data_IF_514344992731
#
_entry.id   IF_514344992731
#
_cell.length_a   1.000
_cell.length_b   1.000
_cell.length_c   1.000
_cell.angle_alpha   90.00
_cell.angle_beta   90.00
_cell.angle_gamma   90.00
#
_symmetry.space_group_name_H-M   'P 1'
#
loop_
_entity.id
_entity.type
_entity.pdbx_description
1 polymer ?
#
# COMPACT_ATOMS: atom_id res chain seq x y z
N UNK A 1 -6.50 -22.87 -16.25
CA UNK A 1 -7.89 -22.58 -14.94
C UNK A 1 -9.14 -22.19 -14.81
N UNK A 2 -10.36 -22.76 -15.05
CA UNK A 2 -11.69 -21.96 -14.90
C UNK A 2 -11.72 -20.89 -13.64
N UNK A 3 -11.95 -19.61 -13.65
CA UNK A 3 -12.32 -18.53 -12.88
C UNK A 3 -13.97 -18.08 -12.92
N UNK A 4 -14.67 -17.86 -11.97
CA UNK A 4 -16.01 -17.35 -11.84
C UNK A 4 -15.80 -16.77 -11.29
N UNK A 5 -16.41 -15.08 -11.45
CA UNK A 5 -16.32 -13.76 -10.62
C UNK A 5 -18.09 -13.91 -9.88
N UNK A 6 -18.20 -13.73 -9.12
CA UNK A 6 -19.80 -13.75 -8.75
C UNK A 6 -20.20 -12.46 -7.42
N UNK A 7 -21.10 -11.80 -7.62
CA UNK A 7 -21.07 -10.79 -6.90
C UNK A 7 -21.89 -11.91 -5.14
N UNK A 8 -21.57 -11.13 -4.41
CA UNK A 8 -21.85 -11.78 -2.81
C UNK A 8 -23.46 -10.84 -2.92
N UNK A 9 -24.17 -11.95 -2.57
CA UNK A 9 -25.72 -11.41 -1.66
C UNK A 9 -25.59 -10.74 -0.66
N UNK A 10 -25.24 -9.56 -0.90
CA UNK A 10 -25.30 -8.22 0.14
C UNK A 10 -24.51 -7.37 0.13
N UNK A 11 -24.54 -6.30 -1.28
CA UNK A 11 -24.35 -4.92 -1.08
C UNK A 11 -25.00 -3.65 -0.92
N UNK A 12 -25.71 -3.09 -0.13
CA UNK A 12 -26.93 -2.02 -0.02
C UNK A 12 -25.70 -1.35 -0.07
N UNK A 13 -26.72 -0.28 -1.18
CA UNK A 13 -26.19 1.39 -1.31
C UNK A 13 -25.81 2.07 -0.43
N UNK A 14 -25.03 2.93 0.04
CA UNK A 14 -24.89 3.92 1.05
C UNK A 14 -24.31 4.89 0.18
N UNK A 15 -24.98 5.97 -0.59
CA UNK A 15 -24.56 7.00 -1.03
C UNK A 15 -24.24 8.40 -0.02
N UNK A 16 -22.84 8.60 0.67
CA UNK A 16 -23.13 9.62 2.09
C UNK A 16 -22.71 11.24 0.89
N UNK A 17 -23.21 12.01 0.96
CA UNK A 17 -23.15 13.68 0.48
C UNK A 17 -22.54 14.30 2.06
N UNK A 18 -21.20 14.53 2.19
CA UNK A 18 -20.98 15.54 3.39
C UNK A 18 -20.58 17.24 2.78
N UNK A 19 -21.64 17.89 3.50
CA UNK A 19 -21.23 19.48 2.95
C UNK A 19 -19.83 20.04 3.48
N UNK A 20 -18.80 20.73 2.76
CA UNK A 20 -18.39 21.17 3.05
C UNK A 20 -18.80 22.90 3.58
N UNK A 21 -18.43 22.99 4.53
CA UNK A 21 -18.23 24.32 5.25
C UNK A 21 -16.58 25.04 5.56
N UNK A 22 -16.42 26.15 4.72
CA UNK A 22 -14.44 26.31 5.23
C UNK A 22 -15.06 27.23 6.44
N UNK A 23 -14.45 26.43 7.22
CA UNK A 23 -13.71 27.25 9.07
C UNK A 23 -12.36 27.86 8.44
N UNK A 24 -12.50 29.64 7.94
CA UNK A 24 -11.42 30.33 8.20
C UNK A 24 -10.92 30.53 9.77
N UNK A 25 -10.06 29.64 10.39
CA UNK A 25 -9.99 29.75 11.50
C UNK A 25 -8.05 30.09 11.84
N UNK A 26 -7.55 31.33 12.12
CA UNK A 26 -6.31 31.58 12.33
C UNK A 26 -5.21 30.62 12.49
N UNK A 27 -4.29 30.24 11.98
CA UNK A 27 -3.64 29.19 12.42
C UNK A 27 -2.18 29.57 13.50
N UNK A 28 -2.50 29.01 14.63
CA UNK A 28 -1.02 29.32 14.83
C UNK A 28 -0.08 28.70 14.61
N UNK A 29 0.89 29.22 14.63
CA UNK A 29 2.55 28.38 13.79
C UNK A 29 1.92 27.20 14.00
N UNK A 30 2.44 26.00 13.40
CA UNK A 30 2.36 25.29 12.84
C UNK A 30 3.35 24.45 13.64
N UNK A 31 2.56 23.80 15.02
CA UNK A 31 3.84 23.08 15.64
C UNK A 31 4.11 21.96 15.28
N UNK A 32 3.39 21.63 14.41
CA UNK A 32 4.02 19.87 13.81
C UNK A 32 5.39 20.17 13.04
N UNK A 33 5.88 21.52 12.33
CA UNK A 33 6.69 21.96 11.88
C UNK A 33 7.69 21.81 12.54
N UNK A 34 8.11 21.89 13.85
CA UNK A 34 9.36 21.66 15.02
C UNK A 34 9.57 20.26 15.26
N UNK A 35 8.36 19.61 14.93
CA UNK A 35 8.87 18.33 14.82
C UNK A 35 9.55 17.43 13.86
N UNK A 36 9.85 18.16 12.82
CA UNK A 36 10.46 17.29 11.43
C UNK A 36 12.12 17.31 12.19
N UNK A 37 12.13 15.76 11.12
CA UNK A 37 13.70 15.22 11.54
C UNK A 37 14.46 15.39 10.29
N UNK A 38 15.52 16.03 10.81
CA UNK A 38 16.45 16.35 9.75
C UNK A 38 17.46 15.49 8.81
N UNK A 39 16.78 13.86 8.73
CA UNK A 39 17.66 13.09 8.27
C UNK A 39 16.32 12.18 7.04
N UNK A 40 15.63 11.62 7.69
CA UNK A 40 14.44 11.75 7.27
C UNK A 40 13.36 12.67 6.60
N UNK A 41 13.32 13.64 7.21
CA UNK A 41 12.04 14.69 6.41
C UNK A 41 10.52 14.32 7.13
N UNK A 42 10.63 13.22 7.67
CA UNK A 42 9.62 12.66 8.50
C UNK A 42 9.66 13.40 10.35
N UNK A 43 7.73 13.65 10.46
CA UNK A 43 7.75 14.00 12.21
C UNK A 43 8.25 12.82 12.91
N UNK A 44 8.70 13.46 13.76
CA UNK A 44 9.48 12.78 14.86
C UNK A 44 8.46 12.64 15.78
N UNK A 45 7.79 11.18 15.81
CA UNK A 45 6.92 10.90 17.19
C UNK A 45 7.61 10.28 18.07
N UNK A 46 7.35 9.50 19.34
CA UNK A 46 7.46 8.97 20.30
C UNK A 46 7.52 7.74 19.73
N UNK A 47 9.11 7.13 20.03
CA UNK A 47 9.94 7.85 20.88
C UNK A 47 10.87 9.01 20.24
N UNK A 48 11.03 10.20 20.99
CA UNK A 48 11.83 10.91 20.65
C UNK A 48 13.01 11.15 20.93
N UNK A 49 14.09 11.57 20.23
CA UNK A 49 15.62 11.73 21.00
C UNK A 49 15.84 13.44 20.67
N UNK A 50 16.93 14.09 21.02
CA UNK A 50 17.68 15.37 21.48
C UNK A 50 18.97 15.03 22.04
N UNK A 51 19.72 15.78 20.14
CA UNK A 51 21.02 16.33 20.92
C UNK A 51 21.41 17.46 22.00
N UNK A 52 22.46 17.44 22.71
CA UNK A 52 23.25 18.36 23.24
C UNK A 52 22.30 19.68 23.04
N UNK A 53 22.34 19.88 21.80
CA UNK A 53 22.07 21.28 21.42
C UNK A 53 20.59 21.15 21.23
N UNK A 54 19.82 20.45 21.73
CA UNK A 54 18.09 20.42 20.95
C UNK A 54 17.60 20.10 19.83
N UNK A 55 18.29 20.01 19.18
CA UNK A 55 17.63 19.18 17.92
C UNK A 55 17.31 17.79 18.02
N UNK A 56 16.04 17.73 17.62
CA UNK A 56 15.08 16.37 17.87
C UNK A 56 15.93 15.41 16.37
N UNK A 57 15.35 14.66 16.54
CA UNK A 57 15.73 13.10 15.86
C UNK A 57 14.55 11.86 15.98
N UNK A 58 14.17 11.33 14.98
CA UNK A 58 12.89 10.40 15.14
C UNK A 58 14.09 9.08 15.79
N UNK A 59 13.02 8.13 16.51
CA UNK A 59 13.99 6.56 16.57
C UNK A 59 14.26 5.83 15.41
N UNK A 60 13.93 5.74 14.22
CA UNK A 60 14.14 5.07 13.18
C UNK A 60 15.71 5.57 12.87
N UNK A 61 15.98 7.26 13.06
CA UNK A 61 17.07 7.38 12.19
C UNK A 61 18.56 7.57 13.76
N UNK A 62 18.13 7.94 15.29
CA UNK A 62 19.16 7.66 15.95
C UNK A 62 19.88 6.71 15.55
N UNK A 63 19.32 5.46 15.35
CA UNK A 63 20.34 4.00 15.27
C UNK A 63 21.19 4.24 13.80
N UNK A 64 20.97 4.95 13.22
CA UNK A 64 21.86 5.20 11.74
C UNK A 64 22.21 6.56 12.17
N UNK A 65 22.89 6.98 12.44
CA UNK A 65 23.56 7.97 12.95
C UNK A 65 24.71 8.20 13.90
N UNK A 66 25.33 8.54 14.06
CA UNK A 66 26.24 8.19 15.59
C UNK A 66 26.37 10.29 16.21
N UNK A 67 26.31 11.29 14.75
CA UNK A 67 26.37 12.83 15.73
C UNK A 67 24.82 12.96 14.97
N UNK A 68 24.47 14.01 15.67
CA UNK A 68 23.76 14.72 15.31
C UNK A 68 23.65 15.58 13.86
N UNK A 69 22.98 15.83 12.68
CA UNK A 69 23.27 15.99 11.32
C UNK A 69 23.39 17.48 11.07
N UNK A 70 22.42 17.75 12.35
CA UNK A 70 22.32 19.70 12.29
C UNK A 70 23.55 20.73 12.76
N UNK A 71 23.56 20.03 13.76
CA UNK A 71 24.75 20.29 14.75
C UNK A 71 25.75 19.58 14.81
N UNK A 72 26.34 18.58 14.03
CA UNK A 72 27.17 17.40 14.79
C UNK A 72 27.66 17.06 15.97
N UNK A 73 27.12 17.92 16.98
CA UNK A 73 26.97 17.38 18.19
C UNK A 73 26.71 16.05 18.97
N UNK A 74 26.96 15.98 20.13
CA UNK A 74 26.62 14.03 20.30
C UNK A 74 25.19 14.20 20.76
N UNK A 75 24.62 12.75 19.96
CA UNK A 75 23.19 12.36 20.38
C UNK A 75 23.38 11.23 21.05
N UNK A 76 22.81 11.93 22.45
CA UNK A 76 22.09 10.85 23.35
C UNK A 76 21.50 10.10 23.36
N UNK A 77 21.58 9.37 24.32
CA UNK A 77 20.53 7.62 24.47
C UNK A 77 18.93 8.17 24.88
N UNK A 78 19.22 9.60 25.88
CA UNK A 78 18.25 9.52 26.65
C UNK A 78 17.13 10.69 25.69
N UNK A 79 15.79 10.03 26.18
CA UNK A 79 14.22 10.31 24.94
C UNK A 79 14.05 11.33 25.90
N UNK A 80 13.43 12.64 25.15
CA UNK A 80 12.64 13.40 25.17
C UNK A 80 11.30 13.56 25.67
N UNK A 81 11.07 13.10 26.91
CA UNK A 81 9.73 12.63 27.77
C UNK A 81 8.92 14.45 27.26
N UNK A 82 9.71 15.21 27.53
CA UNK A 82 9.20 16.84 27.50
C UNK A 82 8.28 17.04 25.84
N UNK A 83 8.83 16.56 25.08
CA UNK A 83 8.39 16.20 23.63
C UNK A 83 7.90 15.29 23.25
N UNK A 84 7.58 14.65 24.18
CA UNK A 84 6.65 13.60 23.30
C UNK A 84 5.28 13.68 23.80
N UNK A 85 5.57 14.28 25.97
CA UNK A 85 4.20 15.18 25.65
C UNK A 85 3.37 16.14 25.10
N UNK A 86 4.43 16.65 24.81
CA UNK A 86 4.16 18.09 23.65
C UNK A 86 3.05 17.62 22.53
N UNK A 87 3.65 15.95 21.64
CA UNK A 87 3.07 15.38 20.60
C UNK A 87 1.86 14.86 20.51
N UNK A 88 2.27 14.28 21.99
CA UNK A 88 0.27 13.99 22.77
C UNK A 88 -1.11 14.82 22.27
N UNK A 89 -0.36 16.26 22.52
CA UNK A 89 -1.96 16.87 21.98
C UNK A 89 -1.74 18.05 20.72
N UNK A 90 -0.24 17.53 19.60
CA UNK A 90 -0.12 17.78 18.29
C UNK A 90 -0.80 16.91 17.57
N UNK A 91 -1.86 17.64 16.41
CA UNK A 91 -2.14 17.11 14.90
C UNK A 91 -1.24 16.99 14.01
N UNK A 92 -0.70 15.87 13.73
CA UNK A 92 0.27 15.97 12.43
C UNK A 92 -0.60 15.83 11.58
N UNK A 93 0.25 16.24 10.20
CA UNK A 93 -0.58 15.81 9.08
C UNK A 93 -0.23 14.37 8.15
N UNK A 94 -1.26 13.96 7.56
CA UNK A 94 -0.47 12.74 7.25
C UNK A 94 0.32 12.41 6.02
N UNK A 95 1.19 11.48 5.93
CA UNK A 95 2.30 11.73 4.90
C UNK A 95 2.09 11.50 3.63
N UNK A 96 0.54 11.18 3.38
CA UNK A 96 -0.04 11.57 2.05
C UNK A 96 -0.40 12.74 1.70
N UNK A 97 -0.23 14.26 2.68
CA UNK A 97 -0.78 15.50 2.78
C UNK A 97 -0.47 15.88 1.18
N UNK A 98 0.51 15.52 0.67
CA UNK A 98 1.12 15.97 -1.13
C UNK A 98 0.52 15.06 -1.98
N UNK A 99 -0.13 14.00 -1.69
CA UNK A 99 -1.42 13.60 -2.60
C UNK A 99 -2.83 13.35 -2.32
N UNK A 100 -2.87 14.91 -1.51
CA UNK A 100 -4.48 15.33 -1.19
C UNK A 100 -5.32 15.05 -0.13
N UNK A 101 -4.49 14.14 0.97
CA UNK A 101 -5.25 13.85 2.21
C UNK A 101 -4.85 15.03 2.90
N UNK A 102 -6.03 14.96 3.54
CA UNK A 102 -6.34 16.62 4.06
C UNK A 102 -6.33 16.41 6.14
N UNK A 103 -6.21 15.52 6.16
CA UNK A 103 -6.25 14.48 7.76
C UNK A 103 -4.93 15.06 8.48
N UNK A 104 -5.41 15.62 9.34
CA UNK A 104 -4.83 15.65 10.83
C UNK A 104 -4.49 14.91 11.98
N UNK A 105 -4.18 14.44 12.37
CA UNK A 105 -4.31 13.21 13.81
C UNK A 105 -3.30 13.08 14.68
N UNK A 106 -3.62 12.39 15.83
CA UNK A 106 -2.16 12.48 16.61
C UNK A 106 -1.33 11.57 16.17
N UNK A 107 -0.35 11.28 16.79
CA UNK A 107 0.70 10.24 16.92
C UNK A 107 0.12 8.96 16.84
N UNK A 108 -0.49 8.45 17.78
CA UNK A 108 -1.44 7.20 18.41
C UNK A 108 -2.18 6.74 16.63
N UNK A 109 -2.62 7.59 16.14
CA UNK A 109 -4.34 7.46 14.92
C UNK A 109 -3.52 7.37 13.72
N UNK A 110 -2.34 8.38 13.35
CA UNK A 110 -1.69 8.49 12.39
C UNK A 110 -0.81 7.20 11.98
N UNK A 111 -0.94 6.33 12.56
CA UNK A 111 0.12 5.07 11.99
C UNK A 111 -1.29 4.21 11.35
N UNK A 112 -2.47 4.46 12.15
CA UNK A 112 -3.95 3.75 11.49
C UNK A 112 -4.12 3.95 10.51
N UNK A 113 -4.57 5.46 10.01
CA UNK A 113 -4.53 6.27 9.19
C UNK A 113 -4.20 6.33 8.14
N UNK A 114 -2.51 6.21 8.08
CA UNK A 114 -1.61 5.91 6.87
C UNK A 114 -1.59 4.52 6.57
N UNK A 115 -2.15 3.70 7.61
CA UNK A 115 -2.37 2.16 6.82
C UNK A 115 -3.62 2.15 5.52
N UNK A 116 -4.29 2.86 5.98
CA UNK A 116 -6.02 2.39 5.87
C UNK A 116 -6.37 4.22 4.87
N UNK A 117 -5.56 5.02 4.47
CA UNK A 117 -5.62 6.63 3.94
C UNK A 117 -6.09 6.12 2.28
N UNK A 118 -7.03 6.52 1.53
CA UNK A 118 -7.61 6.40 0.49
C UNK A 118 -6.54 7.24 -0.43
N UNK A 119 -5.80 8.45 0.35
CA UNK A 119 -4.81 8.79 -0.73
C UNK A 119 -3.59 8.33 -0.85
N UNK A 120 -3.09 6.86 -0.25
CA UNK A 120 -2.14 6.44 -0.32
C UNK A 120 -1.54 5.97 -1.67
N UNK A 121 -0.81 5.99 -1.84
CA UNK A 121 0.06 5.48 -3.37
C UNK A 121 -0.30 3.67 -3.63
N UNK A 122 -0.41 3.19 -4.69
CA UNK A 122 -0.29 1.58 -4.63
C UNK A 122 0.64 1.50 -5.69
N UNK A 123 1.58 0.58 -5.78
CA UNK A 123 2.61 0.01 -5.94
C UNK A 123 2.16 -1.04 -7.16
N UNK A 124 2.87 -0.88 -8.35
CA UNK A 124 2.52 -1.93 -9.35
C UNK A 124 2.18 -3.12 -9.04
N UNK A 125 0.50 -4.13 -9.33
CA UNK A 125 0.40 -5.27 -8.35
C UNK A 125 0.82 -6.40 -9.64
N UNK A 126 1.47 -6.02 -10.58
CA UNK A 126 2.13 -6.98 -11.61
C UNK A 126 3.16 -7.77 -10.72
N UNK A 127 3.12 -9.47 -10.70
CA UNK A 127 4.69 -10.10 -10.15
C UNK A 127 6.02 -9.46 -11.35
N UNK A 128 6.56 -10.31 -10.25
CA UNK A 128 8.06 -9.74 -10.67
C UNK A 128 8.70 -8.09 -10.28
N UNK A 129 10.03 -8.10 -10.54
CA UNK A 129 10.88 -6.97 -9.44
C UNK A 129 11.17 -6.20 -10.50
N UNK A 130 10.75 -5.99 -11.94
CA UNK A 130 10.81 -5.23 -12.87
C UNK A 130 10.06 -3.88 -13.24
N UNK A 131 9.10 -3.36 -12.22
CA UNK A 131 8.37 -2.58 -12.42
C UNK A 131 8.38 -1.82 -11.03
N UNK A 132 8.76 -0.46 -11.05
CA UNK A 132 9.06 -0.06 -9.96
C UNK A 132 7.59 1.24 -9.90
N UNK A 133 6.57 1.83 -10.09
CA UNK A 133 5.68 2.47 -10.72
C UNK A 133 4.67 2.55 -9.21
N UNK A 134 4.23 3.55 -8.94
CA UNK A 134 4.03 3.87 -7.65
C UNK A 134 2.92 4.85 -7.72
N UNK A 135 1.49 5.03 -7.54
CA UNK A 135 0.54 5.81 -8.23
C UNK A 135 -0.80 5.54 -7.19
N UNK A 136 -1.66 6.91 -7.53
CA UNK A 136 -2.97 6.64 -6.86
C UNK A 136 -4.23 5.80 -7.63
N UNK A 137 -5.13 5.02 -7.13
CA UNK A 137 -5.51 3.67 -7.55
C UNK A 137 -6.12 3.83 -8.75
N UNK A 138 -6.66 5.20 -8.96
CA UNK A 138 -7.80 5.76 -10.49
C UNK A 138 -6.28 5.91 -11.19
N UNK A 139 -5.17 5.05 -11.49
CA UNK A 139 -3.95 5.57 -12.10
C UNK A 139 -3.59 3.88 -12.35
N UNK A 140 -3.92 2.65 -11.46
CA UNK A 140 -3.22 1.52 -11.95
C UNK A 140 -3.72 1.09 -13.18
N UNK A 141 -5.20 1.26 -13.74
CA UNK A 141 -5.46 0.67 -14.28
C UNK A 141 -4.48 0.84 -15.85
N UNK A 142 -4.86 2.37 -16.16
CA UNK A 142 -3.69 2.89 -17.09
C UNK A 142 -2.44 2.72 -16.92
N UNK A 143 -1.80 2.45 -15.67
CA UNK A 143 -0.32 2.22 -15.81
C UNK A 143 -0.31 0.68 -16.46
N UNK A 144 -1.17 -0.29 -15.53
CA UNK A 144 -0.99 -2.01 -16.34
C UNK A 144 -1.26 -1.51 -18.21
N UNK A 145 -2.09 -0.98 -18.42
CA UNK A 145 -2.61 -0.86 -20.34
C UNK A 145 -1.64 -0.58 -21.29
N UNK A 146 -0.63 0.70 -20.38
CA UNK A 146 0.40 0.95 -21.24
C UNK A 146 1.50 0.90 -21.11
N UNK A 147 2.11 0.48 -19.81
CA UNK A 147 3.72 -0.52 -19.27
C UNK A 147 3.82 -1.53 -19.38
N UNK A 148 2.26 -2.63 -19.52
CA UNK A 148 1.86 -4.00 -19.50
C UNK A 148 1.33 -4.97 -20.54
N UNK A 149 1.64 -3.75 -21.80
CA UNK A 149 1.08 -4.77 -22.69
C UNK A 149 0.88 -5.76 -22.90
N UNK A 150 1.75 -6.83 -22.57
CA UNK A 150 1.51 -8.24 -22.24
C UNK A 150 0.31 -9.01 -21.80
N UNK A 151 -0.17 -8.07 -20.91
CA UNK A 151 -0.97 -8.71 -20.11
C UNK A 151 -2.48 -8.54 -21.15
N UNK A 152 -2.75 -9.57 -21.39
CA UNK A 152 -4.04 -10.44 -22.08
C UNK A 152 -5.36 -9.67 -21.28
N UNK A 153 -6.31 -8.90 -21.89
CA UNK A 153 -7.67 -8.52 -21.05
C UNK A 153 -8.52 -9.07 -21.47
N UNK A 154 -9.13 -9.87 -20.76
CA UNK A 154 -10.80 -11.32 -21.41
C UNK A 154 -12.04 -10.64 -20.58
N UNK A 155 -13.10 -10.06 -21.43
CA UNK A 155 -14.42 -10.00 -20.64
C UNK A 155 -15.63 -11.09 -20.40
N UNK A 156 -16.29 -10.75 -19.12
CA UNK A 156 -17.23 -12.42 -18.92
C UNK A 156 -16.41 -12.40 -17.36
N UNK A 157 -17.42 -13.23 -17.35
CA UNK A 157 -17.29 -13.18 -15.54
C UNK A 157 -17.26 -14.97 -15.63
N UNK A 158 -17.33 -15.62 -16.83
CA UNK A 158 -16.45 -17.06 -16.83
C UNK A 158 -15.66 -16.83 -18.04
N UNK A 159 -14.23 -16.98 -17.43
CA UNK A 159 -13.12 -17.34 -17.90
C UNK A 159 -12.06 -18.31 -17.85
N UNK A 160 -11.31 -18.84 -19.17
CA UNK A 160 -10.66 -20.04 -18.65
C UNK A 160 -9.39 -19.25 -19.13
N UNK A 161 -8.53 -19.24 -17.68
CA UNK A 161 -6.61 -19.24 -17.74
C UNK A 161 -6.22 -20.08 -18.24
N UNK A 162 -5.66 -20.07 -19.94
CA UNK A 162 -4.70 -20.89 -20.34
C UNK A 162 -3.00 -20.76 -19.65
N UNK A 163 -2.64 -21.20 -18.75
CA UNK A 163 -0.80 -21.18 -18.83
C UNK A 163 -0.26 -21.65 -19.84
N UNK A 164 0.53 -21.25 -20.64
CA UNK A 164 1.29 -21.91 -21.48
C UNK A 164 2.79 -22.40 -21.08
N UNK A 165 3.34 -23.44 -21.25
CA UNK A 165 4.78 -23.52 -21.26
C UNK A 165 5.08 -23.92 -19.39
N UNK A 166 3.99 -24.21 -19.17
CA UNK A 166 4.09 -24.46 -17.22
C UNK A 166 5.16 -25.56 -16.87
N UNK A 167 5.79 -26.49 -17.99
CA UNK A 167 6.56 -27.26 -17.53
C UNK A 167 8.02 -26.64 -17.58
N UNK A 168 8.38 -25.28 -18.33
CA UNK A 168 9.35 -24.74 -17.65
C UNK A 168 9.85 -24.91 -16.63
N UNK A 169 11.46 -24.74 -16.38
CA UNK A 169 12.25 -25.24 -15.55
C UNK A 169 12.39 -23.55 -14.97
N UNK A 170 12.08 -23.32 -13.28
CA UNK A 170 12.69 -22.28 -12.91
C UNK A 170 10.98 -21.53 -12.57
N UNK A 171 11.27 -20.45 -11.48
CA UNK A 171 10.20 -19.75 -11.47
C UNK A 171 9.21 -18.80 -12.88
N UNK A 172 8.45 -18.77 -12.71
CA UNK A 172 7.56 -18.53 -13.94
C UNK A 172 6.24 -18.06 -13.69
N UNK A 173 5.80 -16.71 -13.51
CA UNK A 173 4.57 -16.03 -13.17
C UNK A 173 3.53 -15.95 -14.78
N UNK A 174 2.55 -16.01 -14.58
CA UNK A 174 1.73 -15.88 -15.60
C UNK A 174 0.39 -14.66 -14.80
N UNK A 175 0.06 -13.94 -15.93
CA UNK A 175 -0.09 -12.59 -15.24
C UNK A 175 -1.72 -12.84 -16.82
N UNK A 176 -3.13 -12.48 -16.44
CA UNK A 176 -4.33 -11.71 -17.06
C UNK A 176 -5.03 -11.03 -16.37
N UNK A 177 -5.71 -10.12 -16.87
CA UNK A 177 -6.60 -9.54 -16.57
C UNK A 177 -8.06 -9.55 -16.97
N UNK A 178 -8.74 -9.95 -16.21
CA UNK A 178 -10.55 -10.03 -16.65
C UNK A 178 -11.11 -8.90 -16.05
N UNK A 179 -11.92 -8.56 -17.03
CA UNK A 179 -13.29 -7.56 -16.68
C UNK A 179 -14.54 -7.63 -16.75
N UNK A 180 -15.19 -7.54 -15.36
CA UNK A 180 -16.51 -7.80 -15.28
C UNK A 180 -17.27 -7.36 -14.42
N UNK A 181 -18.27 -7.11 -14.25
CA UNK A 181 -19.42 -5.82 -13.54
C UNK A 181 -18.76 -4.65 -13.31
N UNK A 182 -18.15 -4.04 -14.60
CA UNK A 182 -17.47 -2.59 -14.20
C UNK A 182 -16.34 -2.51 -13.79
N UNK A 183 -15.82 -3.78 -13.24
CA UNK A 183 -14.55 -4.21 -12.50
C UNK A 183 -13.03 -4.79 -13.34
N UNK A 184 -11.70 -4.67 -12.71
CA UNK A 184 -10.87 -5.36 -13.13
C UNK A 184 -10.67 -6.23 -11.87
N UNK A 185 -10.51 -7.23 -12.62
CA UNK A 185 -9.37 -8.54 -11.75
C UNK A 185 -7.99 -9.09 -12.23
N UNK A 186 -7.21 -8.98 -11.38
CA UNK A 186 -6.21 -9.48 -12.27
C UNK A 186 -5.93 -11.13 -11.55
N UNK A 187 -5.31 -11.83 -12.28
CA UNK A 187 -5.16 -13.52 -12.38
C UNK A 187 -4.15 -13.77 -12.47
N UNK A 188 -3.35 -14.04 -11.42
CA UNK A 188 -1.74 -14.30 -11.12
C UNK A 188 -1.66 -16.15 -10.71
N UNK A 189 -1.12 -16.18 -11.97
CA UNK A 189 -0.50 -18.18 -11.35
C UNK A 189 0.77 -17.81 -11.43
N UNK A 190 1.77 -17.92 -9.74
CA UNK A 190 2.47 -18.26 -9.58
C UNK A 190 3.43 -19.26 -9.74
N UNK A 191 4.50 -19.80 -10.37
CA UNK A 191 4.88 -21.41 -9.75
C UNK A 191 6.18 -20.76 -9.49
N UNK A 192 6.28 -21.90 -8.15
CA UNK A 192 7.22 -21.69 -7.20
C UNK A 192 7.85 -22.86 -7.12
N UNK A 193 9.30 -23.22 -6.98
CA UNK A 193 10.22 -24.26 -6.85
C UNK A 193 10.69 -24.29 -5.76
N UNK A 194 10.39 -25.56 -5.25
CA UNK A 194 10.98 -25.48 -3.04
C UNK A 194 12.33 -26.30 -4.06
N UNK A 195 13.06 -26.16 -2.74
CA UNK A 195 14.25 -26.63 -2.48
C UNK A 195 14.58 -28.21 -2.59
N UNK A 196 13.65 -28.82 -2.63
CA UNK A 196 13.59 -30.56 -3.02
C UNK A 196 12.87 -31.03 -4.49
N UNK A 197 12.87 -30.48 -5.58
CA UNK A 197 12.18 -30.20 -6.69
C UNK A 197 10.65 -30.03 -7.15
N UNK A 198 10.37 -30.32 -5.90
CA UNK A 198 8.92 -30.28 -5.83
C UNK A 198 8.26 -28.82 -6.69
N UNK A 199 7.17 -28.94 -7.29
CA UNK A 199 6.93 -27.52 -7.76
C UNK A 199 5.38 -27.59 -7.25
N UNK A 200 5.01 -25.96 -6.91
CA UNK A 200 3.76 -25.80 -6.36
C UNK A 200 3.34 -24.52 -7.16
N UNK A 201 1.89 -24.46 -7.91
CA UNK A 201 1.12 -23.24 -7.98
C UNK A 201 0.30 -22.56 -7.23
N UNK A 202 0.47 -21.34 -7.20
CA UNK A 202 -0.43 -20.53 -6.37
C UNK A 202 -1.24 -19.51 -7.36
N UNK A 203 -2.76 -19.61 -7.25
CA UNK A 203 -3.35 -18.92 -8.34
C UNK A 203 -3.73 -18.15 -7.37
N UNK A 204 -3.71 -16.72 -7.68
CA UNK A 204 -4.62 -15.15 -6.96
C UNK A 204 -5.30 -14.50 -7.65
N UNK A 205 -6.77 -14.45 -7.14
CA UNK A 205 -7.43 -12.98 -7.80
C UNK A 205 -7.28 -11.92 -7.44
N UNK A 206 -7.06 -11.02 -7.44
CA UNK A 206 -7.01 -9.99 -7.29
C UNK A 206 -8.32 -8.77 -7.77
N UNK A 207 -8.58 -7.71 -7.10
CA UNK A 207 -9.46 -6.74 -7.24
C UNK A 207 -8.87 -5.53 -7.91
N UNK A 208 -8.68 -4.84 -9.12
CA UNK A 208 -8.01 -3.85 -8.76
C UNK A 208 -9.43 -2.59 -8.16
N UNK A 209 -9.14 -1.96 -7.18
CA UNK A 209 -10.07 -1.41 -6.54
C UNK A 209 -9.37 -1.37 -4.81
N UNK A 210 -10.73 -1.09 -4.14
CA UNK A 210 -10.88 -0.81 -2.76
C UNK A 210 -11.18 -2.04 -2.08
N UNK A 211 -10.36 -2.42 -1.10
CA UNK A 211 -10.88 -3.42 -0.31
C UNK A 211 -12.68 -3.54 0.36
N UNK A 212 -13.51 -2.12 -0.05
CA UNK A 212 -14.88 -2.35 0.58
C UNK A 212 -15.80 -2.97 -0.85
N UNK A 213 -14.96 -2.77 -2.03
CA UNK A 213 -15.11 -3.11 -3.58
C UNK A 213 -15.20 -4.65 -3.66
N UNK A 214 -13.52 -5.10 -3.29
CA UNK A 214 -13.19 -6.48 -2.99
C UNK A 214 -14.25 -7.84 -1.96
N UNK A 215 -14.71 -7.09 -1.10
CA UNK A 215 -15.53 -7.66 0.10
C UNK A 215 -17.29 -8.00 -0.75
N UNK A 216 -17.51 -7.02 -2.16
CA UNK A 216 -18.85 -7.31 -3.00
C UNK A 216 -18.63 -8.37 -3.85
N UNK A 217 -17.41 -8.99 -3.37
CA UNK A 217 -17.41 -10.44 -4.61
C UNK A 217 -16.71 -11.47 -4.24
N UNK A 218 -16.89 -12.80 -4.75
CA UNK A 218 -16.50 -14.00 -5.05
C UNK A 218 -15.95 -14.13 -5.94
N UNK A 219 -14.63 -14.94 -5.96
CA UNK A 219 -14.08 -15.64 -7.11
C UNK A 219 -13.81 -17.09 -6.58
N UNK A 220 -14.58 -18.61 -7.65
CA UNK A 220 -14.24 -19.53 -7.44
C UNK A 220 -13.39 -19.86 -8.48
N UNK A 221 -12.11 -20.32 -8.42
CA UNK A 221 -11.37 -21.20 -9.33
C UNK A 221 -11.58 -22.67 -9.12
N UNK A 222 -11.28 -23.07 -10.09
CA UNK A 222 -11.52 -24.53 -10.78
C UNK A 222 -10.21 -25.13 -11.40
N UNK A 223 -9.11 -25.25 -11.07
CA UNK A 223 -7.80 -26.06 -10.98
C UNK A 223 -8.50 -27.44 -12.14
N UNK A 224 -8.78 -27.53 -13.29
CA UNK A 224 -8.38 -28.12 -13.94
C UNK A 224 -7.03 -28.50 -15.02
N UNK A 225 -6.72 -30.16 -14.27
CA UNK A 225 -5.61 -30.86 -14.78
C UNK A 225 -4.18 -30.27 -14.47
N UNK A 226 -4.06 -30.04 -13.18
CA UNK A 226 -2.95 -30.39 -12.45
C UNK A 226 -3.06 -31.43 -11.97
N UNK A 227 -2.38 -32.63 -13.39
CA UNK A 227 -1.92 -34.42 -12.93
C UNK A 227 -0.48 -33.41 -12.06
N UNK A 228 -0.79 -33.91 -10.86
CA UNK A 228 0.76 -34.29 -9.91
C UNK A 228 0.89 -35.72 -10.01
N UNK A 229 1.91 -35.52 -11.49
CA UNK A 229 2.46 -37.27 -11.22
C UNK A 229 3.35 -37.26 -10.38
N UNK A 230 3.09 -38.32 -9.30
CA UNK A 230 3.67 -39.11 -8.38
C UNK A 230 5.40 -39.04 -8.92
#
# INVERSE_FOLDING_TARGET
MAFQVTPTPTAATVAAAAAIVPAISSQPADLAALFECPVCFDYVLPPIYQCESGHLICNTCKERVQCCPSCRGRLGTVRNLAMEKVAETVKFPCKYASNGCTMRLLHTEKRIHETNCERRPYACPCPGTSCKWEGPLDDVLNHLLTAHKTITTLGGEDIVFLATDIHLPGAVDWVMMQCCFDHYFMLVLEKQERHEGHQQFFAVVQLIGTEKEANAFRCVGLCVGVQSCD
#
